data_IF_490717990348
#
_entry.id   IF_490717990348
#
_cell.length_a   1.000
_cell.length_b   1.000
_cell.length_c   1.000
_cell.angle_alpha   90.00
_cell.angle_beta   90.00
_cell.angle_gamma   90.00
#
_symmetry.space_group_name_H-M   'P 1'
#
loop_
_entity.id
_entity.type
_entity.pdbx_description
1 polymer ?
#
# COMPACT_ATOMS: atom_id res chain seq x y z
N UNK A 1 85.54 -5.43 -23.72
CA UNK A 1 84.99 -5.90 -24.61
C UNK A 1 83.74 -5.51 -24.33
N UNK A 2 82.66 -5.89 -25.57
CA UNK A 2 81.41 -4.86 -25.88
C UNK A 2 80.05 -5.22 -24.85
N UNK A 3 79.49 -4.60 -24.19
CA UNK A 3 78.26 -5.28 -23.73
C UNK A 3 77.87 -5.93 -25.18
N UNK A 4 76.16 -6.82 -24.84
CA UNK A 4 74.80 -6.31 -25.42
C UNK A 4 73.62 -5.86 -24.04
N UNK A 5 73.18 -4.89 -24.40
CA UNK A 5 71.33 -4.26 -23.38
C UNK A 5 70.64 -5.63 -24.12
N UNK A 6 69.88 -5.74 -22.54
CA UNK A 6 68.17 -6.30 -22.88
C UNK A 6 67.61 -5.36 -21.95
N UNK A 7 66.60 -4.88 -23.08
CA UNK A 7 65.49 -3.92 -22.60
C UNK A 7 64.47 -4.91 -21.48
N UNK A 8 63.92 -3.82 -20.89
CA UNK A 8 62.91 -4.07 -20.04
C UNK A 8 60.88 -4.46 -20.45
N UNK A 9 60.07 -4.58 -20.12
CA UNK A 9 59.67 -3.67 -19.63
C UNK A 9 59.04 -3.50 -18.22
N UNK A 10 58.34 -2.70 -17.97
CA UNK A 10 58.22 -1.97 -16.43
C UNK A 10 56.98 -2.50 -15.41
N UNK A 11 56.63 -2.93 -14.47
CA UNK A 11 55.51 -3.34 -13.85
C UNK A 11 54.97 -1.90 -13.26
N UNK A 12 53.75 -1.39 -14.05
CA UNK A 12 53.21 -0.05 -13.30
C UNK A 12 52.31 -0.72 -12.65
N UNK A 13 52.79 -0.31 -10.95
CA UNK A 13 51.79 -0.74 -9.99
C UNK A 13 50.81 0.78 -10.22
N UNK A 14 49.50 0.84 -10.60
CA UNK A 14 48.44 1.76 -10.29
C UNK A 14 48.17 1.42 -8.30
N UNK A 15 48.27 2.33 -7.39
CA UNK A 15 47.42 2.06 -6.20
C UNK A 15 46.33 2.88 -6.79
N UNK A 16 45.02 2.24 -6.81
CA UNK A 16 42.97 2.19 -6.26
C UNK A 16 43.16 3.26 -4.88
N UNK A 17 43.24 4.22 -5.21
CA UNK A 17 42.49 4.68 -3.95
C UNK A 17 41.09 4.80 -4.05
N UNK A 18 40.54 4.00 -3.09
CA UNK A 18 39.45 3.62 -2.39
C UNK A 18 38.71 4.68 -1.95
N UNK A 19 37.63 4.95 -2.93
CA UNK A 19 36.51 5.79 -2.22
C UNK A 19 35.39 5.10 -1.44
N UNK A 20 35.55 5.06 -0.24
CA UNK A 20 34.30 4.34 0.60
C UNK A 20 32.54 5.06 0.12
N UNK A 21 32.39 5.02 -0.54
CA UNK A 21 30.67 5.21 -1.15
C UNK A 21 29.80 4.23 -0.04
N UNK A 22 29.65 5.11 1.37
CA UNK A 22 28.48 4.99 1.84
C UNK A 22 27.66 4.43 1.54
N UNK A 23 27.59 3.20 0.83
CA UNK A 23 26.17 2.70 0.25
C UNK A 23 24.35 2.62 1.17
N UNK A 24 24.22 3.41 0.76
CA UNK A 24 22.73 3.71 1.42
C UNK A 24 22.02 2.17 1.10
N UNK A 25 22.34 1.33 2.38
CA UNK A 25 21.82 -0.04 2.29
C UNK A 25 19.79 0.07 2.51
N UNK A 26 19.28 -0.08 1.25
CA UNK A 26 18.16 -0.31 1.25
C UNK A 26 17.74 -1.29 2.41
N UNK A 27 17.01 -0.55 3.26
CA UNK A 27 16.73 -1.60 4.39
C UNK A 27 15.49 -2.61 3.72
N UNK A 28 15.87 -4.07 3.77
CA UNK A 28 14.89 -4.89 3.98
C UNK A 28 13.56 -4.98 3.90
N UNK A 29 12.53 -4.82 3.41
CA UNK A 29 10.73 -4.81 3.45
C UNK A 29 10.71 -5.31 5.14
N UNK A 30 11.02 -5.80 5.87
CA UNK A 30 11.05 -6.65 7.23
C UNK A 30 10.75 -5.67 8.37
N UNK A 31 11.26 -4.52 7.74
CA UNK A 31 11.22 -3.18 9.25
C UNK A 31 9.32 -3.06 9.28
N UNK A 32 8.58 -3.41 8.42
CA UNK A 32 6.85 -2.79 8.25
C UNK A 32 6.38 -4.07 8.50
N UNK A 33 6.93 -5.38 8.88
CA UNK A 33 6.64 -6.58 9.29
C UNK A 33 6.33 -6.80 10.94
N UNK A 34 4.90 -6.53 11.09
CA UNK A 34 4.91 -6.90 12.61
C UNK A 34 4.15 -7.90 13.01
N UNK A 35 4.40 -8.31 14.59
CA UNK A 35 3.73 -9.98 14.78
C UNK A 35 2.49 -9.41 15.46
N UNK A 36 1.97 -8.40 15.52
CA UNK A 36 0.62 -8.65 16.38
C UNK A 36 -0.43 -8.31 15.31
N UNK A 37 -1.41 -8.32 15.29
CA UNK A 37 -2.85 -8.00 14.09
C UNK A 37 -3.10 -6.28 15.40
N UNK A 38 -3.10 -5.61 14.49
CA UNK A 38 -4.06 -4.00 14.65
C UNK A 38 -4.96 -3.76 13.27
N UNK A 39 -6.24 -3.50 13.90
CA UNK A 39 -7.25 -3.09 12.38
C UNK A 39 -6.80 -2.41 11.84
N UNK A 40 -7.27 -1.38 10.86
CA UNK A 40 -6.80 -0.77 9.62
C UNK A 40 -7.13 -0.01 10.07
N UNK A 41 -6.65 1.21 10.76
CA UNK A 41 -7.42 2.91 10.98
C UNK A 41 -6.88 3.71 10.09
N UNK A 42 -5.80 3.59 8.67
CA UNK A 42 -6.09 4.47 8.06
C UNK A 42 -6.21 3.58 6.91
N UNK A 43 -6.18 4.47 5.35
CA UNK A 43 -5.36 3.64 4.03
C UNK A 43 -4.66 4.18 3.26
N UNK A 44 -3.51 5.16 4.08
CA UNK A 44 -2.65 5.90 3.74
C UNK A 44 -2.87 6.52 2.92
N UNK A 45 -1.25 6.72 2.19
CA UNK A 45 -1.18 8.03 1.37
C UNK A 45 -2.43 7.86 -0.11
N UNK A 46 -2.18 6.18 -0.60
CA UNK A 46 -2.51 5.70 -1.70
C UNK A 46 -4.15 5.86 -1.48
N UNK A 47 -5.05 5.74 -0.57
CA UNK A 47 -6.19 5.84 -0.46
C UNK A 47 -6.77 6.78 0.01
N UNK A 48 -6.04 8.28 -0.50
CA UNK A 48 -6.25 9.59 -0.69
C UNK A 48 -6.97 10.21 0.29
N UNK A 49 -6.95 9.82 1.58
CA UNK A 49 -7.96 10.29 2.75
C UNK A 49 -9.38 9.22 2.89
N UNK A 50 -9.53 8.20 2.00
CA UNK A 50 -10.59 6.96 2.01
C UNK A 50 -10.55 6.61 3.69
N UNK A 51 -11.67 6.11 3.83
CA UNK A 51 -11.77 5.63 5.01
C UNK A 51 -11.83 4.08 5.02
N UNK A 52 -11.20 3.30 5.87
CA UNK A 52 -11.09 1.59 5.61
C UNK A 52 -12.23 1.19 5.63
N UNK A 53 -12.46 -0.12 4.79
CA UNK A 53 -13.70 -0.63 3.90
C UNK A 53 -14.63 0.65 4.04
N UNK A 54 -14.72 1.47 3.41
CA UNK A 54 -15.04 2.45 2.49
C UNK A 54 -15.49 2.52 1.01
N UNK A 55 -15.99 3.12 0.11
CA UNK A 55 -15.64 3.35 -1.46
C UNK A 55 -13.94 3.32 -1.97
N UNK A 56 -13.92 2.80 -2.79
CA UNK A 56 -12.29 2.65 -3.84
C UNK A 56 -12.11 2.78 -4.80
N UNK A 57 -11.31 3.66 -5.50
CA UNK A 57 -11.55 3.25 -7.16
C UNK A 57 -10.42 1.91 -7.32
N UNK A 58 -10.54 1.59 -9.02
CA UNK A 58 -9.68 0.63 -9.55
C UNK A 58 -8.79 1.10 -9.38
N UNK A 59 -7.85 2.23 -9.67
CA UNK A 59 -6.55 3.07 -9.73
C UNK A 59 -6.03 2.63 -8.47
N UNK A 60 -7.25 2.96 -6.87
CA UNK A 60 -5.71 2.96 -5.75
C UNK A 60 -6.07 1.69 -5.55
N UNK A 61 -6.77 0.71 -5.77
CA UNK A 61 -7.09 -1.04 -5.73
C UNK A 61 -5.19 -1.39 -6.61
N UNK A 62 -5.35 -0.92 -7.37
CA UNK A 62 -4.40 -1.59 -8.44
C UNK A 62 -3.02 -0.52 -8.04
N UNK A 63 -2.65 0.40 -7.74
CA UNK A 63 -1.90 1.35 -7.41
C UNK A 63 -1.25 0.13 -5.44
N UNK A 64 -2.67 -0.12 -4.92
CA UNK A 64 -1.73 -0.25 -3.72
C UNK A 64 -1.46 -1.80 -4.03
N UNK A 65 -1.66 -2.64 -4.73
CA UNK A 65 -1.11 -4.17 -5.10
C UNK A 65 0.04 -4.12 -5.48
N UNK A 66 0.40 -2.64 -6.42
CA UNK A 66 1.90 -2.01 -7.20
C UNK A 66 2.66 -1.89 -6.49
N UNK A 67 2.39 -1.70 -4.93
CA UNK A 67 3.63 -0.93 -4.42
C UNK A 67 3.60 -2.24 -3.08
N UNK A 68 2.98 -2.86 -2.64
CA UNK A 68 2.91 -3.89 -2.32
C UNK A 68 3.81 -5.09 -2.76
N UNK A 69 4.06 -5.60 -4.07
CA UNK A 69 4.97 -6.04 -5.03
C UNK A 69 6.35 -5.17 -4.77
N UNK A 70 6.41 -3.94 -4.96
CA UNK A 70 7.35 -3.61 -5.27
C UNK A 70 8.38 -3.33 -4.32
N UNK A 71 7.45 -3.35 -2.57
CA UNK A 71 7.89 -3.69 -1.39
C UNK A 71 8.09 -4.96 -1.05
N UNK A 72 8.57 -6.06 -1.91
CA UNK A 72 8.44 -7.10 -2.42
C UNK A 72 8.54 -8.20 -0.98
N UNK A 73 7.05 -7.82 -0.17
CA UNK A 73 5.96 -8.28 1.22
C UNK A 73 6.16 -9.68 1.26
N UNK A 74 6.79 -10.23 1.96
CA UNK A 74 6.83 -11.52 2.13
C UNK A 74 6.21 -12.81 2.86
N UNK A 75 5.64 -13.43 1.68
CA UNK A 75 4.10 -14.38 2.58
C UNK A 75 4.73 -14.84 3.68
N UNK A 76 3.58 -14.63 4.84
CA UNK A 76 3.62 -15.24 6.08
C UNK A 76 2.31 -15.30 6.80
N UNK A 77 2.01 -16.38 6.97
CA UNK A 77 0.59 -16.91 7.66
C UNK A 77 0.93 -16.38 8.75
N UNK A 78 1.79 -15.90 9.60
CA UNK A 78 1.47 -15.38 11.20
C UNK A 78 2.26 -13.75 11.37
N UNK A 79 2.34 -12.95 10.13
CA UNK A 79 2.71 -11.89 10.39
C UNK A 79 1.97 -11.09 9.28
N UNK A 80 1.87 -9.68 10.02
CA UNK A 80 1.09 -8.33 9.50
C UNK A 80 2.38 -7.31 9.10
N UNK A 81 2.27 -6.66 7.48
CA UNK A 81 2.77 -6.10 6.97
C UNK A 81 1.70 -4.29 7.36
N UNK A 82 2.69 -3.34 7.80
CA UNK A 82 2.00 -1.73 7.85
C UNK A 82 2.99 -0.57 7.17
N UNK A 83 2.46 -0.09 6.80
CA UNK A 83 3.41 1.06 5.88
C UNK A 83 2.26 2.85 5.91
N UNK A 84 3.28 3.59 5.61
CA UNK A 84 2.72 4.54 5.36
C UNK A 84 1.81 4.78 4.08
N UNK A 85 2.11 4.27 2.99
CA UNK A 85 1.59 4.41 1.98
C UNK A 85 0.31 3.41 1.65
N UNK A 86 -0.26 2.30 2.17
CA UNK A 86 -1.23 1.80 2.73
C UNK A 86 -1.94 1.40 4.04
N UNK A 87 -1.29 2.42 4.92
CA UNK A 87 -1.54 2.58 6.34
C UNK A 87 -2.53 1.92 7.18
N UNK A 88 -3.11 0.56 6.79
CA UNK A 88 -3.68 -0.43 7.48
C UNK A 88 -2.50 -1.55 7.73
N UNK A 89 -2.06 -2.49 8.63
CA UNK A 89 -1.76 -3.67 9.00
C UNK A 89 -2.65 -4.68 8.74
N UNK A 90 -2.35 -5.43 7.49
CA UNK A 90 -3.10 -6.59 6.92
C UNK A 90 -1.89 -8.00 6.72
N UNK A 91 -2.46 -8.85 7.26
CA UNK A 91 -1.83 -10.15 7.07
C UNK A 91 -1.17 -10.41 5.59
N UNK A 92 0.35 -10.79 5.73
CA UNK A 92 1.12 -11.42 4.49
C UNK A 92 0.83 -12.24 3.79
N UNK A 93 -0.84 -12.62 3.43
CA UNK A 93 -1.11 -13.98 2.88
C UNK A 93 -2.17 -13.20 1.69
N UNK A 94 -2.03 -14.25 0.88
CA UNK A 94 -3.15 -14.39 -0.35
C UNK A 94 -4.22 -13.31 0.15
N UNK A 95 -5.20 -13.57 1.24
CA UNK A 95 -6.89 -12.98 1.20
C UNK A 95 -6.08 -11.68 1.76
N UNK A 96 -5.05 -11.64 2.96
CA UNK A 96 -5.06 -10.33 3.45
C UNK A 96 -4.17 -9.27 2.14
N UNK A 97 -3.41 -10.01 1.18
CA UNK A 97 -3.04 -8.99 0.03
C UNK A 97 -4.63 -8.47 -0.66
N UNK A 98 -5.49 -9.30 -0.59
CA UNK A 98 -6.80 -8.72 -1.20
C UNK A 98 -7.08 -8.03 -0.55
N UNK A 99 -7.83 -8.18 0.86
CA UNK A 99 -7.64 -7.23 1.30
C UNK A 99 -7.37 -5.70 1.58
N UNK A 100 -5.96 -5.96 2.00
CA UNK A 100 -5.20 -4.85 1.64
C UNK A 100 -5.51 -3.89 0.19
N UNK A 101 -5.51 -4.59 -0.71
CA UNK A 101 -5.60 -4.13 -2.15
C UNK A 101 -7.05 -3.21 -2.25
N UNK A 102 -7.95 -3.84 -1.50
CA UNK A 102 -9.57 -3.31 -1.41
C UNK A 102 -9.47 -2.12 0.05
N UNK A 103 -8.31 -1.80 0.70
CA UNK A 103 -8.35 -0.68 1.31
C UNK A 103 -9.82 -1.79 2.52
N UNK A 104 -9.49 -2.76 2.91
CA UNK A 104 -10.38 -3.03 3.72
C UNK A 104 -10.31 -2.98 5.10
N UNK A 105 -11.18 -2.60 6.46
CA UNK A 105 -11.14 -2.29 7.80
C UNK A 105 -11.11 -3.41 8.27
N UNK A 106 -10.52 -4.85 7.72
CA UNK A 106 -10.01 -5.90 8.37
C UNK A 106 -9.31 -6.78 7.60
N UNK A 107 -8.10 -7.59 8.25
CA UNK A 107 -7.80 -8.63 6.91
C UNK A 107 -8.58 -10.21 7.00
N UNK A 108 -9.39 -10.22 6.28
CA UNK A 108 -10.05 -11.15 5.80
C UNK A 108 -9.38 -12.42 5.35
N UNK A 109 -10.22 -13.56 5.26
CA UNK A 109 -9.81 -15.06 4.91
C UNK A 109 -10.07 -15.12 3.36
N UNK A 110 -9.89 -15.99 2.71
CA UNK A 110 -10.98 -16.75 1.28
C UNK A 110 -11.82 -17.01 1.66
N UNK A 111 -12.52 -17.55 2.89
CA UNK A 111 -14.18 -17.83 3.00
C UNK A 111 -14.99 -16.72 3.44
N UNK A 112 -14.09 -15.51 4.23
CA UNK A 112 -14.37 -14.15 4.87
C UNK A 112 -14.84 -12.90 3.27
N UNK A 113 -14.00 -12.86 2.26
CA UNK A 113 -14.11 -11.99 1.37
C UNK A 113 -15.24 -12.05 0.63
N UNK A 114 -15.81 -13.32 0.11
CA UNK A 114 -17.65 -13.19 0.02
C UNK A 114 -18.17 -12.18 0.35
N UNK A 115 -18.54 -12.40 1.70
CA UNK A 115 -19.04 -11.67 2.45
C UNK A 115 -19.04 -9.47 2.34
N UNK A 116 -17.78 -9.31 1.62
CA UNK A 116 -17.67 -7.64 0.92
C UNK A 116 -17.66 -7.85 -0.35
N UNK A 117 -18.43 -8.96 -1.17
CA UNK A 117 -17.76 -8.73 -2.57
C UNK A 117 -19.53 -9.14 -3.13
N UNK A 118 -19.33 -8.69 -4.18
CA UNK A 118 -20.33 -9.89 -5.51
C UNK A 118 -19.72 -10.61 -5.99
N UNK A 119 -20.06 -12.23 -6.28
CA UNK A 119 -19.71 -12.99 -7.12
C UNK A 119 -20.14 -12.31 -8.17
N UNK A 120 -18.96 -12.38 -9.34
CA UNK A 120 -19.43 -11.87 -10.70
C UNK A 120 -19.83 -13.65 -11.09
N UNK A 121 -20.78 -13.35 -12.53
CA UNK A 121 -21.05 -14.99 -12.94
C UNK A 121 -20.22 -15.73 -14.18
N UNK A 122 -19.04 -14.81 -14.15
CA UNK A 122 -17.77 -15.45 -15.52
C UNK A 122 -17.04 -14.71 -14.89
N UNK A 123 -15.44 -15.05 -15.69
CA UNK A 123 -14.33 -14.67 -16.24
C UNK A 123 -13.86 -13.50 -17.00
N UNK A 124 -14.89 -13.22 -17.95
CA UNK A 124 -15.19 -12.34 -19.05
C UNK A 124 -15.69 -11.27 -18.37
N UNK A 125 -16.30 -11.10 -17.19
CA UNK A 125 -16.55 -9.82 -17.03
C UNK A 125 -15.41 -9.46 -15.77
N UNK A 126 -14.72 -9.86 -15.58
CA UNK A 126 -13.51 -8.96 -15.07
C UNK A 126 -13.07 -8.40 -15.34
N UNK A 127 -13.03 -7.16 -13.99
CA UNK A 127 -12.20 -5.59 -14.30
C UNK A 127 -11.19 -5.86 -13.39
N UNK A 128 -9.92 -4.80 -13.38
CA UNK A 128 -8.36 -5.00 -12.73
C UNK A 128 -9.08 -3.90 -11.48
N UNK A 129 -8.42 -5.19 -10.07
CA UNK A 129 -9.11 -4.78 -8.94
C UNK A 129 -10.24 -6.08 -8.25
N UNK A 130 -10.94 -6.42 -9.38
CA UNK A 130 -11.31 -7.64 -9.03
C UNK A 130 -10.57 -8.93 -8.31
N UNK A 131 -11.12 -9.61 -7.72
CA UNK A 131 -10.11 -10.88 -7.16
C UNK A 131 -10.56 -12.20 -7.94
N UNK A 132 -9.57 -12.65 -7.82
CA UNK A 132 -10.12 -14.74 -8.04
C UNK A 132 -10.14 -15.11 -6.69
N UNK A 133 -11.02 -15.73 -6.17
CA UNK A 133 -11.15 -16.69 -4.74
C UNK A 133 -11.37 -17.94 -4.66
N UNK A 134 -10.66 -18.57 -4.21
CA UNK A 134 -10.44 -20.37 -4.07
C UNK A 134 -10.78 -20.37 -2.76
N UNK A 135 -11.62 -20.14 -2.07
CA UNK A 135 -12.17 -19.95 -0.30
C UNK A 135 -11.54 -21.32 0.49
N UNK A 136 -11.04 -22.63 -0.39
CA UNK A 136 -10.76 -23.44 0.33
C UNK A 136 -8.98 -22.99 0.32
N UNK A 137 -8.13 -22.43 -0.62
CA UNK A 137 -6.37 -22.14 -1.03
C UNK A 137 -5.95 -21.05 -0.89
N UNK A 138 -7.03 -20.09 -1.55
CA UNK A 138 -5.72 -19.01 -2.29
C UNK A 138 -7.01 -18.28 -3.22
N UNK A 139 -6.28 -16.93 -2.85
CA UNK A 139 -6.89 -15.59 -3.42
C UNK A 139 -5.87 -14.94 -4.57
N UNK A 140 -5.88 -14.27 -5.47
CA UNK A 140 -5.46 -13.41 -6.45
C UNK A 140 -6.28 -12.16 -6.59
N UNK A 141 -5.25 -10.92 -6.89
CA UNK A 141 -6.28 -9.71 -7.86
C UNK A 141 -5.98 -9.76 -9.06
N UNK A 142 -6.88 -9.43 -9.70
CA UNK A 142 -6.94 -9.79 -11.35
C UNK A 142 -6.47 -8.41 -11.34
N UNK A 143 -5.15 -8.31 -12.50
CA UNK A 143 -4.51 -6.61 -12.61
C UNK A 143 -5.01 -6.20 -13.93
N UNK A 144 -5.89 -6.94 -14.60
CA UNK A 144 -6.36 -6.61 -15.88
C UNK A 144 -5.94 -7.49 -17.20
N UNK A 145 -6.19 -7.28 -18.43
CA UNK A 145 -6.79 -8.04 -19.51
C UNK A 145 -5.05 -7.57 -20.32
N UNK A 146 -4.10 -8.67 -20.69
CA UNK A 146 -3.32 -8.26 -21.38
C UNK A 146 -3.48 -8.47 -22.99
N UNK A 147 -4.56 -9.25 -23.08
CA UNK A 147 -5.35 -9.46 -24.50
C UNK A 147 -6.51 -10.33 -23.98
N UNK A 148 -8.18 -9.75 -24.05
CA UNK A 148 -9.18 -9.92 -23.51
C UNK A 148 -9.54 -10.97 -24.44
N UNK A 149 -9.23 -11.22 -26.09
CA UNK A 149 -9.93 -11.75 -27.00
C UNK A 149 -9.46 -13.22 -26.85
N UNK A 150 -7.94 -12.95 -26.51
CA UNK A 150 -7.31 -14.54 -26.10
C UNK A 150 -7.05 -15.39 -24.71
N UNK A 151 -7.94 -14.28 -23.69
CA UNK A 151 -8.33 -14.65 -22.46
C UNK A 151 -6.93 -14.24 -21.67
N UNK A 152 -6.00 -13.54 -22.14
CA UNK A 152 -4.83 -13.35 -20.94
C UNK A 152 -4.87 -12.00 -20.38
N UNK A 153 -4.16 -12.46 -19.16
CA UNK A 153 -4.32 -11.11 -18.29
C UNK A 153 -2.75 -11.48 -17.33
N UNK A 154 -2.87 -10.36 -16.47
CA UNK A 154 -1.90 -10.28 -14.69
C UNK A 154 -2.59 -10.25 -14.01
N UNK A 155 -1.85 -11.00 -13.38
CA UNK A 155 -2.51 -10.78 -11.75
C UNK A 155 -1.30 -10.89 -10.37
N UNK A 156 -1.94 -10.36 -9.37
CA UNK A 156 -0.95 -9.88 -8.21
C UNK A 156 -1.20 -10.89 -7.19
N UNK A 157 -0.04 -11.57 -6.49
CA UNK A 157 -0.68 -12.63 -5.35
C UNK A 157 0.72 -12.72 -4.68
N UNK A 158 0.10 -13.09 -3.46
CA UNK A 158 1.33 -13.87 -2.42
C UNK A 158 0.47 -15.28 -2.49
N UNK A 159 1.75 -16.24 -2.50
CA UNK A 159 1.23 -17.31 -2.16
C UNK A 159 1.78 -18.58 -1.36
N UNK A 160 3.30 -18.28 -1.43
CA UNK A 160 4.41 -19.35 -0.78
C UNK A 160 5.10 -18.81 0.36
N UNK A 161 5.25 -18.98 1.58
CA UNK A 161 6.30 -18.98 2.53
C UNK A 161 7.13 -18.46 2.20
N UNK A 162 7.78 -17.12 2.69
CA UNK A 162 9.46 -16.82 2.13
C UNK A 162 9.49 -16.39 0.92
N UNK A 163 8.42 -16.54 -0.07
CA UNK A 163 8.39 -16.27 -1.40
C UNK A 163 7.51 -14.37 -1.00
N UNK A 164 8.30 -13.22 -2.20
CA UNK A 164 7.87 -12.07 -2.19
C UNK A 164 6.31 -12.21 -3.07
N UNK A 165 5.31 -11.04 -2.79
CA UNK A 165 4.73 -10.92 -3.41
C UNK A 165 4.83 -10.48 -4.65
N UNK A 166 4.21 -11.07 -6.00
CA UNK A 166 4.46 -10.84 -7.43
C UNK A 166 3.90 -10.66 -8.34
N UNK A 167 4.09 -10.64 -9.38
CA UNK A 167 2.62 -9.87 -10.76
C UNK A 167 3.45 -10.62 -11.49
N UNK A 168 2.44 -11.26 -11.73
CA UNK A 168 2.31 -13.46 -12.92
C UNK A 168 1.72 -12.38 -14.06
N UNK A 169 1.32 -13.35 -15.15
CA UNK A 169 0.06 -13.94 -16.19
C UNK A 169 -0.56 -15.10 -16.37
N UNK A 170 -1.06 -15.00 -16.47
CA UNK A 170 -2.14 -16.26 -16.53
C UNK A 170 -3.37 -16.06 -18.17
N UNK A 171 -3.93 -17.40 -17.97
CA UNK A 171 -4.77 -17.12 -19.66
C UNK A 171 -6.38 -17.79 -18.68
N UNK A 172 -7.67 -17.22 -18.73
CA UNK A 172 -8.58 -18.01 -18.09
C UNK A 172 -8.85 -19.24 -18.95
N UNK A 173 -8.05 -19.91 -20.19
CA UNK A 173 -8.69 -20.77 -20.96
C UNK A 173 -7.85 -22.02 -19.93
N UNK A 174 -6.73 -21.78 -19.36
CA UNK A 174 -5.39 -22.85 -19.03
C UNK A 174 -6.40 -23.69 -17.64
N UNK A 175 -6.32 -25.09 -17.17
CA UNK A 175 -6.48 -25.66 -16.44
C UNK A 175 -6.15 -25.29 -14.69
N UNK A 176 -5.19 -24.50 -14.81
CA UNK A 176 -4.58 -23.65 -13.67
C UNK A 176 -4.33 -22.24 -14.01
N UNK A 177 -4.62 -21.85 -12.84
CA UNK A 177 -4.51 -20.28 -12.41
C UNK A 177 -3.29 -20.18 -10.93
N UNK A 178 -2.29 -19.54 -11.00
CA UNK A 178 -1.75 -19.18 -9.82
C UNK A 178 -1.28 -20.64 -9.41
N UNK A 179 -1.23 -22.00 -9.87
CA UNK A 179 -1.20 -23.08 -8.49
C UNK A 179 -2.06 -23.92 -8.63
N UNK A 180 -3.65 -23.38 -8.96
CA UNK A 180 -4.28 -24.16 -8.66
C UNK A 180 -5.57 -24.38 -9.62
N UNK A 181 -6.30 -25.17 -9.62
CA UNK A 181 -7.71 -25.41 -10.99
C UNK A 181 -8.25 -24.47 -11.03
N UNK A 182 -8.25 -23.87 -12.46
CA UNK A 182 -8.53 -22.97 -12.32
C UNK A 182 -10.87 -22.73 -12.46
N UNK A 183 -11.28 -24.10 -12.45
CA UNK A 183 -12.33 -23.95 -11.96
C UNK A 183 -12.58 -24.25 -10.86
N UNK A 184 -11.94 -23.85 -9.53
CA UNK A 184 -11.99 -23.72 -8.04
C UNK A 184 -12.25 -22.27 -7.65
N UNK A 185 -11.31 -21.26 -8.39
CA UNK A 185 -12.16 -20.00 -8.68
C UNK A 185 -13.06 -18.92 -8.81
N UNK A 186 -13.48 -18.38 -7.32
CA UNK A 186 -14.95 -17.46 -7.90
C UNK A 186 -13.95 -16.37 -8.03
N UNK A 187 -14.59 -15.37 -9.41
CA UNK A 187 -14.64 -14.01 -9.21
C UNK A 187 -15.43 -13.38 -8.19
N UNK A 188 -14.80 -12.50 -7.96
CA UNK A 188 -15.34 -11.30 -6.98
C UNK A 188 -14.50 -10.08 -6.79
N UNK A 189 -15.73 -9.20 -6.87
CA UNK A 189 -15.79 -7.73 -7.08
C UNK A 189 -16.35 -6.76 -5.79
N UNK A 190 -15.56 -5.86 -5.42
CA UNK A 190 -15.64 -5.49 -4.15
C UNK A 190 -17.11 -4.57 -4.33
N UNK A 191 -17.71 -4.66 -3.16
CA UNK A 191 -19.04 -3.72 -3.37
C UNK A 191 -18.93 -2.10 -2.81
N UNK A 192 -18.31 -2.13 -2.35
CA UNK A 192 -17.87 -0.71 -2.36
C UNK A 192 -17.20 -0.15 -3.57
N UNK A 193 -16.45 -0.53 -4.73
CA UNK A 193 -15.63 -0.10 -5.85
C UNK A 193 -16.33 0.54 -6.87
N UNK A 194 -15.85 1.78 -6.78
CA UNK A 194 -16.33 3.06 -7.34
C UNK A 194 -15.43 3.12 -8.84
N UNK A 195 -16.24 4.16 -9.86
CA UNK A 195 -15.70 4.22 -10.90
C UNK A 195 -14.97 5.50 -10.26
N UNK A 196 -13.85 5.85 -10.44
CA UNK A 196 -13.41 7.25 -10.84
C UNK A 196 -14.32 8.24 -11.70
N UNK A 197 -15.38 8.72 -11.14
CA UNK A 197 -15.38 9.87 -11.87
C UNK A 197 -14.70 10.92 -12.29
N UNK A 198 -14.20 10.89 -13.41
CA UNK A 198 -13.10 11.78 -13.76
C UNK A 198 -13.99 13.44 -13.78
N UNK A 199 -13.52 13.57 -12.28
CA UNK A 199 -14.13 15.25 -11.99
C UNK A 199 -13.48 15.69 -13.51
N UNK A 200 -14.21 16.43 -14.22
CA UNK A 200 -13.22 17.14 -15.57
C UNK A 200 -12.56 18.22 -14.51
N UNK A 201 -11.38 18.09 -14.59
CA UNK A 201 -9.84 19.27 -14.30
C UNK A 201 -10.80 20.24 -14.99
N UNK A 202 -11.85 20.91 -15.10
CA UNK A 202 -11.70 22.18 -15.09
C UNK A 202 -10.75 23.04 -14.97
N UNK A 203 -10.09 22.94 -16.23
CA UNK A 203 -8.76 23.83 -16.04
C UNK A 203 -9.58 25.73 -16.02
N UNK A 204 -9.63 25.34 -15.47
CA UNK A 204 -9.92 27.38 -15.35
C UNK A 204 -9.12 28.24 -15.80
N UNK A 205 -10.38 28.43 -17.49
CA UNK A 205 -9.75 29.35 -18.14
C UNK A 205 -9.00 30.59 -17.27
N UNK A 206 -8.11 30.51 -17.71
CA UNK A 206 -7.40 31.56 -17.29
C UNK A 206 -7.73 32.27 -18.75
N UNK A 207 -8.31 33.77 -18.76
CA UNK A 207 -8.72 34.70 -19.38
C UNK A 207 -7.28 35.01 -19.47
N UNK A 208 -6.77 34.99 -20.94
CA UNK A 208 -5.71 35.61 -21.46
C UNK A 208 -5.99 36.98 -21.40
N UNK A 209 -5.59 38.09 -20.73
CA UNK A 209 -5.51 39.48 -21.15
C UNK A 209 -4.40 40.03 -22.10
N UNK A 210 -4.80 39.68 -23.07
CA UNK A 210 -3.92 40.61 -23.99
C UNK A 210 -4.17 42.14 -24.12
N UNK A 211 -3.22 42.46 -23.37
CA UNK A 211 -2.83 44.02 -23.43
C UNK A 211 -1.66 44.34 -24.66
N UNK A 212 -2.42 44.66 -25.90
CA UNK A 212 -2.44 45.67 -26.80
C UNK A 212 -2.18 47.05 -26.12
N UNK A 213 -1.41 48.37 -26.38
CA UNK A 213 -1.33 49.40 -26.13
C UNK A 213 -1.94 50.56 -26.59
N UNK A 214 -3.28 51.00 -26.35
CA UNK A 214 -3.61 52.56 -27.04
C UNK A 214 -3.34 53.73 -25.85
N UNK A 215 -2.69 54.62 -26.61
CA UNK A 215 -2.17 55.75 -26.41
C UNK A 215 -3.43 56.72 -26.53
N UNK A 216 -4.20 57.65 -25.36
CA UNK A 216 -3.85 58.53 -25.82
C UNK A 216 -3.47 59.85 -24.44
N UNK A 217 -2.71 61.03 -24.69
CA UNK A 217 -2.17 61.48 -23.46
C UNK A 217 -3.21 62.79 -23.53
N UNK A 218 -3.84 62.85 -22.21
CA UNK A 218 -3.59 64.15 -21.61
C UNK A 218 -3.21 64.33 -20.10
N UNK A 219 -2.83 65.35 -19.54
CA UNK A 219 -2.64 65.71 -18.28
C UNK A 219 -4.25 65.98 -17.46
N UNK A 220 -4.54 65.68 -15.77
CA UNK A 220 -3.80 66.61 -15.13
C UNK A 220 -3.66 66.05 -13.63
N UNK A 221 -2.75 66.47 -12.73
CA UNK A 221 -2.68 66.60 -11.65
C UNK A 221 -3.84 65.89 -10.46
N UNK A 222 -3.57 65.38 -9.40
CA UNK A 222 -3.19 66.04 -8.24
C UNK A 222 -2.49 64.34 -6.82
N UNK A 223 -1.83 65.08 -5.85
CA UNK A 223 -1.55 64.54 -4.59
C UNK A 223 -2.03 65.39 -3.83
N UNK A 224 -2.21 64.73 -2.47
CA UNK A 224 -1.62 64.91 -2.16
C UNK A 224 -1.66 63.53 -0.48
N UNK A 225 -0.64 63.84 0.00
CA UNK A 225 0.01 62.76 1.41
C UNK A 225 -1.17 63.21 2.59
N UNK A 226 -1.29 61.94 2.83
CA UNK A 226 -1.22 62.10 5.00
C UNK A 226 -1.11 60.80 5.95
N UNK A 227 0.06 61.44 6.77
CA UNK A 227 0.57 60.91 7.73
C UNK A 227 -0.26 61.11 9.39
N UNK A 228 -0.60 59.33 10.12
CA UNK A 228 -0.93 59.61 11.20
C UNK A 228 -1.03 58.14 12.01
N UNK A 229 -0.17 57.91 12.71
CA UNK A 229 0.30 57.76 14.15
C UNK A 229 -0.67 57.25 14.98
N UNK A 230 -0.14 56.35 15.71
CA UNK A 230 -0.78 55.74 17.60
C UNK A 230 -1.69 56.45 18.19
N UNK A 231 -2.31 55.99 19.36
CA UNK A 231 -1.67 54.71 20.27
C UNK A 231 -3.34 54.26 20.85
N UNK A 232 -2.98 52.82 21.28
CA UNK A 232 -3.45 52.80 22.91
C UNK A 232 -4.79 52.80 23.04
N UNK A 233 -5.48 51.41 23.61
CA UNK A 233 -5.79 51.26 25.24
C UNK A 233 -6.34 50.07 25.85
N UNK A 234 -5.60 49.20 26.30
CA UNK A 234 -6.05 48.31 27.43
C UNK A 234 -6.47 49.01 28.69
N UNK A 235 -7.33 48.64 29.44
CA UNK A 235 -6.77 47.18 30.52
C UNK A 235 -7.81 46.58 30.99
N UNK A 236 -8.27 45.47 31.67
CA UNK A 236 -6.70 44.53 32.22
C UNK A 236 -7.70 43.59 33.18
N UNK A 237 -7.05 42.38 33.21
CA UNK A 237 -7.26 41.39 34.41
C UNK A 237 -7.66 39.88 34.32
N UNK A 238 -7.02 38.95 34.34
CA UNK A 238 -5.49 38.98 35.51
C UNK A 238 -5.47 37.51 36.05
N UNK A 239 -4.09 37.43 36.13
CA UNK A 239 -3.44 36.39 36.83
C UNK A 239 -3.61 34.97 37.01
N UNK A 240 -2.77 33.85 36.90
CA UNK A 240 -1.86 33.50 37.40
C UNK A 240 -2.12 32.65 38.70
N UNK A 241 -1.63 31.50 39.01
CA UNK A 241 -0.64 30.21 39.11
C UNK A 241 -0.84 29.56 39.97
N UNK A 242 -0.15 28.23 39.42
CA UNK A 242 0.81 27.62 40.17
C UNK A 242 0.37 25.97 40.06
N UNK A 243 1.78 25.25 40.18
CA UNK A 243 2.05 24.09 40.34
C UNK A 243 1.27 23.17 41.74
N UNK A 244 1.79 22.09 41.71
CA UNK A 244 1.58 21.36 42.70
C UNK A 244 1.54 19.49 41.99
N UNK A 245 2.02 18.87 43.04
CA UNK A 245 2.66 17.77 43.00
C UNK A 245 1.79 16.36 44.05
N UNK A 246 1.67 15.61 43.25
CA UNK A 246 1.60 14.18 44.77
C UNK A 246 0.74 13.26 43.85
N UNK A 247 1.50 12.16 44.18
CA UNK A 247 0.81 10.81 44.67
C UNK A 247 -0.23 9.96 43.74
N UNK A 248 0.75 8.89 43.79
CA UNK A 248 -0.12 7.21 43.08
C UNK A 248 -1.17 6.72 44.02
N UNK A 249 -1.91 6.50 43.17
CA UNK A 249 -3.41 5.31 43.59
C UNK A 249 -2.90 3.89 42.76
N UNK A 250 -3.45 3.50 43.66
CA UNK A 250 -3.28 2.02 43.71
C UNK A 250 -4.38 1.32 42.63
N UNK A 251 -4.45 0.38 41.59
CA UNK A 251 -5.71 -0.29 41.30
C UNK A 251 -5.56 -1.57 41.91
N UNK A 252 -6.59 -1.80 42.79
CA UNK A 252 -7.03 -3.03 43.79
C UNK A 252 -6.91 -4.04 42.73
N UNK A 253 -6.62 -5.42 43.58
CA UNK A 253 -6.27 -6.48 42.14
C UNK A 253 -7.22 -7.32 41.61
N UNK A 254 -7.17 -8.50 40.86
CA UNK A 254 -7.86 -9.33 39.70
C UNK A 254 -7.18 -10.55 40.10
N UNK A 255 -7.69 -11.75 40.70
CA UNK A 255 -7.62 -12.80 40.90
C UNK A 255 -6.68 -13.53 39.51
N UNK A 256 -5.85 -14.51 40.07
CA UNK A 256 -5.05 -15.03 39.05
C UNK A 256 -5.91 -16.51 38.25
N UNK A 257 -5.63 -17.17 37.71
CA UNK A 257 -4.97 -18.63 37.15
C UNK A 257 -6.19 -19.59 37.67
N UNK A 258 -6.72 -20.18 36.24
CA UNK A 258 -6.86 -21.87 36.34
C UNK A 258 -5.64 -22.44 35.33
N UNK A 259 -5.44 -23.21 35.27
CA UNK A 259 -4.31 -23.80 34.95
C UNK A 259 -4.78 -24.88 34.32
N UNK A 260 -4.86 -25.21 32.92
CA UNK A 260 -4.94 -26.55 32.03
C UNK A 260 -3.74 -26.72 31.26
N UNK A 261 -3.35 -27.94 31.83
CA UNK A 261 -1.88 -28.76 31.24
C UNK A 261 -2.64 -29.47 29.71
N UNK A 262 -1.26 -30.37 29.21
CA UNK A 262 -1.78 -30.38 27.32
C UNK A 262 -2.14 -31.88 27.52
N UNK A 263 -2.77 -31.81 26.23
CA UNK A 263 -2.62 -33.32 25.65
C UNK A 263 -3.87 -33.39 24.74
N UNK A 264 -4.16 -34.27 23.47
CA UNK A 264 -3.41 -35.32 23.03
C UNK A 264 -3.27 -35.32 21.51
N UNK A 265 -2.01 -35.58 20.90
CA UNK A 265 -1.80 -36.43 19.46
C UNK A 265 -2.89 -37.21 19.01
N UNK A 266 -3.46 -36.68 18.06
CA UNK A 266 -4.06 -37.82 17.04
C UNK A 266 -4.26 -37.65 16.03
N UNK A 267 -3.29 -38.29 14.78
CA UNK A 267 -3.22 -38.46 13.66
C UNK A 267 -4.77 -39.07 12.91
N UNK A 268 -5.52 -38.75 12.16
CA UNK A 268 -5.89 -39.91 11.35
C UNK A 268 -6.82 -39.23 9.91
N UNK A 269 -6.30 -39.55 9.17
CA UNK A 269 -6.07 -39.64 7.48
C UNK A 269 -7.03 -40.92 7.48
N UNK A 270 -8.54 -40.43 6.99
CA UNK A 270 -9.24 -41.25 5.77
C UNK A 270 -10.31 -40.52 5.77
N UNK A 271 -10.93 -40.01 3.89
CA UNK A 271 -11.91 -40.36 3.65
C UNK A 271 -11.81 -40.74 2.46
N UNK A 272 -12.41 -41.91 2.10
CA UNK A 272 -13.07 -42.97 0.96
C UNK A 272 -14.31 -42.15 0.26
N UNK A 273 -14.35 -41.71 -0.74
CA UNK A 273 -15.66 -42.02 -1.73
C UNK A 273 -15.36 -42.39 -2.98
N UNK A 274 -15.96 -43.39 -3.31
CA UNK A 274 -15.96 -44.00 -4.48
C UNK A 274 -17.63 -43.68 -5.21
N UNK A 275 -17.62 -43.20 -6.50
CA UNK A 275 -18.99 -42.86 -7.34
C UNK A 275 -19.09 -41.49 -7.47
#
# INVERSE_FOLDING_TARGET
>A
MKEPLIRRPKVVAALAGLVMAVGLTVMPAQADSVDRYAKPVSTGTIGNGAAPGGPVTREQVIARAKHWVDKRVSYSQGRWWKDEATGGSYRQDCSGFVSMAWQLKESLTTQSLPAVADRLSGFDQLEAGDALDYPAAHAVLFGGWTDKAKGDFVYYSESRSGRPARKDTANIHDSRIAGHPRSAYVPLRYKKLITATSTPRALALVPATSTAPAKPARATTAVPSSKATAAVSAPASGSKASAGSAAAVRPVGVPAAGRCAPGVRGSFWQWIFTF
#
